data_IF_669588387769
#
_entry.id   IF_669588387769
#
_cell.length_a   1.000
_cell.length_b   1.000
_cell.length_c   1.000
_cell.angle_alpha   90.00
_cell.angle_beta   90.00
_cell.angle_gamma   90.00
#
_symmetry.space_group_name_H-M   'P 1'
#
loop_
_entity.id
_entity.type
_entity.pdbx_description
1 polymer ?
#
# COMPACT_ATOMS: atom_id res chain seq x y z
N UNK A 1 -3.98 -54.82 -1.20
CA UNK A 1 -3.46 -54.23 0.12
C UNK A 1 -2.12 -53.55 -0.89
N UNK A 2 -2.53 -52.46 -1.41
CA UNK A 2 -2.47 -51.09 -0.76
C UNK A 2 -1.05 -50.17 -1.36
N UNK A 3 -1.22 -49.69 -2.73
CA UNK A 3 -0.45 -48.61 -2.61
C UNK A 3 -0.86 -47.09 -2.58
N UNK A 4 -1.37 -46.68 -1.92
CA UNK A 4 -1.40 -45.33 -1.43
C UNK A 4 -0.51 -44.84 -1.59
N UNK A 5 -0.02 -43.75 -2.84
CA UNK A 5 0.60 -42.05 -3.19
C UNK A 5 -0.19 -41.55 -2.19
N UNK A 6 1.08 -41.02 -1.17
CA UNK A 6 1.04 -39.98 -0.77
C UNK A 6 1.19 -38.42 -1.41
N UNK A 7 -0.11 -37.91 -1.47
CA UNK A 7 0.38 -36.35 -2.51
C UNK A 7 0.22 -35.37 -1.19
N UNK A 8 1.46 -35.19 -1.40
CA UNK A 8 1.96 -33.65 -0.29
C UNK A 8 1.14 -32.89 -0.52
N UNK A 9 0.10 -32.17 -0.05
CA UNK A 9 -0.08 -30.94 -0.35
C UNK A 9 0.56 -29.94 -0.15
N UNK A 10 0.85 -29.27 -1.50
CA UNK A 10 1.38 -27.46 -0.83
C UNK A 10 0.73 -26.85 0.24
N UNK A 11 1.67 -26.29 0.92
CA UNK A 11 0.66 -25.09 2.06
C UNK A 11 -0.20 -24.19 0.99
N UNK A 12 -1.17 -24.40 1.11
CA UNK A 12 -1.71 -23.08 0.68
C UNK A 12 -2.34 -22.00 1.89
N UNK A 13 -1.60 -20.92 1.63
CA UNK A 13 -2.07 -19.68 2.45
C UNK A 13 -2.98 -19.26 2.37
N UNK A 14 -4.12 -19.82 3.14
CA UNK A 14 -5.24 -18.86 3.17
C UNK A 14 -4.86 -17.71 4.64
N UNK A 15 -4.75 -16.76 3.27
CA UNK A 15 -4.56 -15.17 3.74
C UNK A 15 -6.20 -14.87 4.79
N UNK A 16 -6.78 -15.14 4.38
CA UNK A 16 -8.35 -14.80 4.57
C UNK A 16 -8.18 -15.25 6.02
N UNK A 17 -7.83 -17.12 6.43
CA UNK A 17 -8.20 -17.48 7.23
C UNK A 17 -6.62 -17.54 8.63
N UNK A 18 -5.42 -17.26 7.99
CA UNK A 18 -4.73 -16.58 9.05
C UNK A 18 -4.58 -15.33 9.53
N UNK A 19 -5.23 -14.50 8.53
CA UNK A 19 -5.77 -13.15 9.38
C UNK A 19 -6.54 -13.44 10.19
N UNK A 20 -7.73 -14.21 9.87
CA UNK A 20 -8.77 -14.84 10.86
C UNK A 20 -8.58 -15.00 12.14
N UNK A 21 -7.16 -15.63 12.46
CA UNK A 21 -6.49 -16.45 13.85
C UNK A 21 -5.80 -15.14 14.67
N UNK A 22 -5.23 -14.38 14.04
CA UNK A 22 -4.42 -13.22 14.46
C UNK A 22 -5.66 -11.72 14.94
N UNK A 23 -6.28 -11.98 14.24
CA UNK A 23 -8.11 -10.87 15.20
C UNK A 23 -8.28 -11.81 16.13
N UNK A 24 -8.88 -13.35 16.04
CA UNK A 24 -9.12 -14.03 16.98
C UNK A 24 -8.33 -14.04 18.48
N UNK A 25 -7.15 -13.67 18.22
CA UNK A 25 -5.93 -13.41 19.23
C UNK A 25 -5.90 -12.54 19.97
N UNK A 26 -7.26 -11.30 19.59
CA UNK A 26 -7.15 -10.20 20.37
C UNK A 26 -5.75 -9.33 20.35
N UNK A 27 -5.15 -9.39 19.15
CA UNK A 27 -3.67 -8.39 18.43
C UNK A 27 -4.08 -7.17 19.44
N UNK A 28 -3.47 -6.15 19.84
CA UNK A 28 -3.60 -5.33 20.47
C UNK A 28 -3.03 -4.05 18.91
N UNK A 29 -3.04 -4.72 18.03
CA UNK A 29 -2.75 -3.42 16.74
C UNK A 29 -4.30 -3.44 16.17
N UNK A 30 -5.54 -3.57 16.83
CA UNK A 30 -6.68 -3.46 16.40
C UNK A 30 -6.48 -1.81 16.43
N UNK A 31 -6.78 -1.00 15.34
CA UNK A 31 -6.78 0.81 15.39
C UNK A 31 -7.79 1.07 15.10
N UNK A 32 -8.52 1.89 16.08
CA UNK A 32 -9.33 2.79 15.69
C UNK A 32 -9.14 4.23 15.10
N UNK A 33 -9.71 4.51 13.93
CA UNK A 33 -9.66 5.43 13.47
C UNK A 33 -9.09 6.86 13.66
N UNK A 34 -7.49 7.20 14.07
CA UNK A 34 -7.29 8.33 14.34
C UNK A 34 -6.21 8.54 14.71
N UNK A 35 -5.28 7.64 15.29
CA UNK A 35 -3.71 7.19 15.29
C UNK A 35 -2.69 7.25 14.77
N UNK A 36 -1.78 7.90 14.71
CA UNK A 36 -0.28 7.69 13.97
C UNK A 36 0.25 6.89 14.40
N UNK A 37 0.00 5.49 14.49
CA UNK A 37 1.40 4.46 15.08
C UNK A 37 2.12 3.84 13.94
N UNK A 38 3.35 3.82 13.67
CA UNK A 38 4.21 3.16 12.89
C UNK A 38 4.72 1.57 13.79
N UNK A 39 4.01 0.82 13.01
CA UNK A 39 4.80 -0.64 13.54
C UNK A 39 6.43 -0.96 12.90
N UNK A 40 6.99 -1.57 13.41
CA UNK A 40 8.36 -2.12 13.31
C UNK A 40 8.52 -2.94 11.63
N UNK A 41 9.27 -2.81 11.04
CA UNK A 41 9.27 -3.28 9.75
C UNK A 41 8.54 -4.93 9.66
N UNK A 42 7.83 -5.13 8.60
CA UNK A 42 7.13 -6.44 8.70
C UNK A 42 7.53 -7.01 7.28
N UNK A 43 8.63 -8.24 7.26
CA UNK A 43 8.79 -8.82 6.06
C UNK A 43 7.41 -9.48 5.62
N UNK A 44 6.86 -9.69 6.03
CA UNK A 44 4.94 -10.46 5.57
C UNK A 44 4.48 -9.27 4.50
N UNK A 45 4.99 -7.81 4.67
CA UNK A 45 3.74 -6.89 3.64
C UNK A 45 4.08 -6.68 2.19
N UNK A 46 5.28 -7.69 1.64
CA UNK A 46 5.82 -7.46 0.36
C UNK A 46 4.54 -9.07 0.05
N UNK A 47 4.80 -10.23 0.53
CA UNK A 47 3.44 -11.24 0.37
C UNK A 47 2.21 -10.93 0.95
N UNK A 48 1.73 -9.77 1.69
CA UNK A 48 0.41 -9.49 1.96
C UNK A 48 -0.23 -8.74 0.75
N UNK A 49 0.54 -7.70 0.20
CA UNK A 49 0.40 -7.14 -1.05
C UNK A 49 0.43 -8.01 -2.11
N UNK A 50 1.06 -8.80 -2.94
CA UNK A 50 0.66 -9.85 -4.01
C UNK A 50 -0.18 -10.45 -3.57
N UNK A 51 -0.82 -11.45 -2.26
CA UNK A 51 -1.82 -11.84 -1.88
C UNK A 51 -3.10 -11.00 -2.31
N UNK A 52 -3.33 -9.60 -2.45
CA UNK A 52 -4.00 -8.79 -2.37
C UNK A 52 -4.36 -8.46 -4.21
N UNK A 53 -2.56 -8.24 -4.36
CA UNK A 53 -2.42 -7.64 -6.20
C UNK A 53 -3.24 -9.07 -6.84
N UNK A 54 -3.30 -10.37 -6.44
CA UNK A 54 -3.59 -11.48 -6.89
C UNK A 54 -5.27 -11.78 -7.06
N UNK A 55 -5.85 -11.16 -5.71
CA UNK A 55 -7.82 -10.99 -5.80
C UNK A 55 -7.67 -9.97 -6.65
N UNK A 56 -7.09 -8.50 -6.35
CA UNK A 56 -7.22 -7.38 -7.65
C UNK A 56 -7.38 -7.83 -9.16
N UNK A 57 -6.96 -8.57 -8.99
CA UNK A 57 -6.37 -9.05 -10.46
C UNK A 57 -7.33 -9.70 -11.48
N UNK A 58 -7.91 -10.81 -10.83
CA UNK A 58 -9.12 -11.65 -11.02
C UNK A 58 -10.67 -11.32 -10.79
N UNK A 59 -11.00 -9.75 -10.00
CA UNK A 59 -12.18 -9.20 -9.89
C UNK A 59 -12.33 -8.55 -10.98
N UNK A 60 -10.56 -7.71 -11.24
CA UNK A 60 -11.03 -6.28 -12.38
C UNK A 60 -10.06 -6.89 -13.50
N UNK A 61 -10.11 -7.84 -14.08
CA UNK A 61 -9.64 -8.14 -15.50
C UNK A 61 -9.08 -7.13 -16.01
N UNK A 62 -9.61 -6.80 -16.86
CA UNK A 62 -8.94 -5.40 -18.13
C UNK A 62 -9.05 -4.62 -18.07
N UNK A 63 -9.53 -4.08 -16.40
CA UNK A 63 -10.32 -2.82 -15.64
C UNK A 63 -8.93 -2.47 -15.17
N UNK A 64 -7.95 -3.01 -14.64
CA UNK A 64 -6.86 -2.96 -14.08
C UNK A 64 -5.69 -2.57 -15.01
N UNK A 65 -5.30 -1.86 -15.35
CA UNK A 65 -3.85 -1.89 -16.36
C UNK A 65 -2.64 -2.46 -15.22
N UNK A 66 -2.56 -2.03 -14.34
CA UNK A 66 -1.48 -3.07 -12.97
C UNK A 66 -2.00 -2.34 -11.72
N UNK A 67 -1.18 -3.08 -11.40
CA UNK A 67 -1.60 -3.12 -9.91
C UNK A 67 -0.19 -2.81 -9.13
N UNK A 68 0.14 -1.89 -8.18
CA UNK A 68 1.22 -2.09 -7.49
C UNK A 68 1.68 -1.65 -5.95
N UNK A 69 2.81 -2.18 -5.67
CA UNK A 69 2.73 -1.66 -4.67
C UNK A 69 3.37 -0.54 -4.59
N UNK A 70 3.20 0.59 -3.14
CA UNK A 70 3.65 1.98 -3.05
C UNK A 70 3.51 2.10 -1.58
N UNK A 71 3.97 3.15 -1.18
CA UNK A 71 3.43 3.79 0.27
C UNK A 71 4.79 3.57 1.41
N UNK A 72 4.66 3.57 2.55
CA UNK A 72 5.49 3.13 3.35
C UNK A 72 6.08 1.81 3.46
N UNK A 73 4.96 0.50 3.39
CA UNK A 73 5.21 -0.98 3.33
C UNK A 73 5.58 -1.48 1.96
N UNK A 74 6.05 -0.77 0.93
CA UNK A 74 6.66 -0.97 0.25
C UNK A 74 8.04 -1.24 0.31
N UNK A 75 8.53 -0.29 1.35
CA UNK A 75 9.92 -0.40 1.32
C UNK A 75 10.60 -0.88 2.08
N UNK A 76 11.53 -1.99 2.31
CA UNK A 76 11.78 -2.61 2.86
C UNK A 76 12.74 -1.71 4.38
N UNK A 77 12.75 -2.61 5.58
CA UNK A 77 13.35 -2.23 6.35
C UNK A 77 13.20 -0.65 7.35
N UNK A 78 11.72 -0.09 6.75
CA UNK A 78 11.32 1.06 7.36
C UNK A 78 10.35 0.23 8.46
N UNK A 79 10.09 1.23 9.25
CA UNK A 79 8.33 1.51 10.43
C UNK A 79 7.64 1.85 9.51
N UNK A 80 6.27 1.46 9.41
CA UNK A 80 5.06 2.40 8.81
C UNK A 80 3.63 1.56 9.53
N UNK A 81 2.62 2.65 9.13
CA UNK A 81 1.12 2.83 9.22
C UNK A 81 1.14 1.28 8.84
N UNK A 82 0.66 -0.06 10.17
CA UNK A 82 0.34 -1.41 9.33
C UNK A 82 -0.72 -1.61 8.06
N UNK A 83 -0.71 -1.00 7.26
CA UNK A 83 -1.79 -1.35 5.84
C UNK A 83 -1.31 -1.72 4.44
N UNK A 84 -1.67 -1.82 3.93
CA UNK A 84 -1.07 -1.95 2.25
C UNK A 84 -1.68 -1.03 1.58
N UNK A 85 -0.96 -0.23 1.00
CA UNK A 85 -1.15 0.88 -0.01
C UNK A 85 -1.27 -0.04 -1.44
N UNK A 86 -1.90 0.22 -2.01
CA UNK A 86 -2.36 -0.25 -3.65
C UNK A 86 -2.33 0.81 -4.24
N UNK A 87 -1.78 1.20 -5.49
CA UNK A 87 -1.88 1.83 -6.62
C UNK A 87 -2.25 0.99 -7.96
N UNK A 88 -3.83 1.19 -8.04
CA UNK A 88 -4.46 0.46 -9.04
C UNK A 88 -4.49 1.73 -10.65
N UNK A 89 -3.81 0.98 -11.54
CA UNK A 89 -3.55 1.72 -12.45
C UNK A 89 -4.66 1.44 -13.68
N UNK A 90 -5.73 2.33 -14.59
CA UNK A 90 -6.74 2.48 -14.88
C UNK A 90 -6.31 3.40 -16.32
N UNK A 91 -6.76 2.39 -17.26
CA UNK A 91 -6.71 3.59 -18.22
C UNK A 91 -7.58 5.00 -18.56
N UNK A 92 -8.80 4.64 -18.10
CA UNK A 92 -9.44 5.82 -17.60
C UNK A 92 -10.06 5.75 -16.33
N UNK A 93 -10.64 6.70 -15.53
CA UNK A 93 -11.68 6.70 -14.68
C UNK A 93 -13.00 6.30 -15.02
N UNK A 94 -13.26 6.90 -16.12
CA UNK A 94 -14.77 6.85 -16.62
C UNK A 94 -14.71 5.24 -17.71
N UNK A 95 -15.84 4.43 -18.06
CA UNK A 95 -17.14 4.39 -16.75
C UNK A 95 -16.39 4.02 -15.18
N UNK A 96 -16.98 5.08 -14.30
CA UNK A 96 -16.29 4.80 -13.06
C UNK A 96 -16.55 3.00 -12.41
N UNK A 97 -17.61 2.68 -12.67
CA UNK A 97 -18.41 1.41 -12.24
C UNK A 97 -17.48 0.33 -12.90
N UNK A 98 -16.81 0.81 -14.06
CA UNK A 98 -15.71 -0.86 -14.81
C UNK A 98 -14.83 -1.16 -13.40
N UNK A 99 -14.59 -0.44 -12.73
CA UNK A 99 -13.50 -0.77 -11.53
C UNK A 99 -14.56 -0.79 -9.69
N UNK A 100 -14.91 0.40 -9.90
CA UNK A 100 -15.46 0.33 -8.57
C UNK A 100 -16.59 -0.64 -8.21
N UNK A 101 -17.53 -1.13 -8.95
CA UNK A 101 -18.29 -2.01 -8.60
C UNK A 101 -17.85 -3.81 -8.75
N UNK A 102 -16.39 -4.27 -9.03
CA UNK A 102 -15.64 -5.03 -8.39
C UNK A 102 -15.48 -4.83 -6.85
N UNK A 103 -14.48 -3.81 -6.87
CA UNK A 103 -13.84 -3.25 -5.55
C UNK A 103 -14.89 -3.42 -4.32
N UNK A 104 -15.82 -2.72 -4.83
CA UNK A 104 -17.14 -2.67 -3.67
C UNK A 104 -17.63 -4.71 -3.05
N UNK A 105 -17.32 -5.05 -4.48
CA UNK A 105 -17.62 -6.89 -4.18
C UNK A 105 -16.64 -7.21 -3.58
N UNK A 106 -15.37 -6.56 -3.54
CA UNK A 106 -13.95 -7.14 -2.98
C UNK A 106 -14.25 -6.51 -1.17
N UNK A 107 -15.20 -6.17 -0.94
CA UNK A 107 -15.71 -4.70 0.47
C UNK A 107 -14.70 -3.83 0.69
N UNK A 108 -14.55 -2.98 -0.21
CA UNK A 108 -13.69 -1.74 -0.79
C UNK A 108 -14.86 -0.85 -0.50
N UNK A 109 -14.69 0.04 -0.08
CA UNK A 109 -15.81 1.22 0.12
C UNK A 109 -14.47 2.49 -0.36
N UNK A 110 -15.62 3.34 -1.05
CA UNK A 110 -15.58 4.22 -1.89
C UNK A 110 -15.43 5.63 -1.28
N UNK A 111 -14.50 6.67 -1.14
CA UNK A 111 -14.36 7.53 -0.04
C UNK A 111 -13.76 8.38 -1.10
N UNK A 112 -14.78 9.76 -1.62
CA UNK A 112 -14.56 10.97 -2.18
C UNK A 112 -13.11 11.65 -1.64
N UNK A 113 -11.95 12.34 -2.51
CA UNK A 113 -11.21 13.20 -1.86
C UNK A 113 -11.26 14.45 -3.03
N UNK A 114 -10.72 15.46 -2.91
CA UNK A 114 -11.14 16.48 -4.06
C UNK A 114 -9.97 16.95 -4.53
N UNK A 115 -9.31 15.20 -4.87
CA UNK A 115 -8.42 15.61 -6.06
C UNK A 115 -8.87 14.79 -7.33
N UNK A 116 -8.88 15.54 -8.68
CA UNK A 116 -9.61 15.14 -9.75
C UNK A 116 -8.81 14.11 -10.18
N UNK A 117 -7.49 13.49 -9.95
CA UNK A 117 -6.60 12.91 -10.85
C UNK A 117 -6.50 11.88 -9.62
N UNK A 118 -7.58 11.48 -8.72
CA UNK A 118 -7.29 10.37 -7.80
C UNK A 118 -8.69 9.86 -7.69
N UNK A 119 -8.95 8.46 -7.07
CA UNK A 119 -9.79 7.60 -6.17
C UNK A 119 -9.89 7.37 -5.44
N UNK A 120 -9.93 7.20 -4.06
CA UNK A 120 -9.37 6.42 -3.19
C UNK A 120 -10.76 5.41 -2.50
N UNK A 121 -9.97 4.23 -2.65
CA UNK A 121 -11.01 2.86 -1.71
C UNK A 121 -10.45 2.65 -0.46
N UNK A 122 -10.99 1.63 0.30
CA UNK A 122 -10.19 1.22 1.79
C UNK A 122 -11.34 0.33 2.19
N UNK A 123 -10.41 -0.76 2.43
CA UNK A 123 -11.04 -2.16 2.87
C UNK A 123 -10.45 -2.29 4.24
N UNK A 124 -10.82 -2.91 5.37
CA UNK A 124 -10.77 -3.46 6.72
C UNK A 124 -11.96 -3.88 7.31
N UNK A 125 -11.43 -4.74 7.86
CA UNK A 125 -11.94 -5.95 9.17
C UNK A 125 -11.78 -5.34 10.48
N UNK A 126 -13.68 -4.96 11.21
CA UNK A 126 -13.26 -4.91 12.63
C UNK A 126 -13.14 -3.31 13.04
N UNK A 127 -13.20 -2.83 11.87
CA UNK A 127 -12.61 -1.00 12.39
C UNK A 127 -11.17 -1.15 12.02
N UNK A 128 -10.17 -2.20 11.62
CA UNK A 128 -9.02 -2.01 11.63
C UNK A 128 -9.17 -2.01 9.82
N UNK A 129 -7.98 -1.01 9.86
CA UNK A 129 -7.87 -0.82 7.64
C UNK A 129 -6.45 -1.37 7.62
N UNK A 130 -6.87 -2.09 6.90
CA UNK A 130 -6.01 -3.50 5.83
C UNK A 130 -5.09 -3.06 4.47
N UNK A 131 -6.27 -2.16 3.94
CA UNK A 131 -6.07 -1.91 2.57
C UNK A 131 -6.18 -0.79 2.12
N UNK A 132 -5.24 0.40 1.51
CA UNK A 132 -5.70 1.41 0.82
C UNK A 132 -5.67 1.33 -0.79
N UNK A 133 -6.81 1.41 -1.59
CA UNK A 133 -6.23 1.85 -2.74
C UNK A 133 -6.49 3.16 -3.75
N UNK A 134 -5.65 3.64 -4.37
CA UNK A 134 -5.11 5.04 -5.06
C UNK A 134 -5.32 4.30 -6.37
N UNK A 135 -6.75 4.77 -7.17
CA UNK A 135 -6.89 4.93 -8.55
C UNK A 135 -6.65 5.87 -9.14
N UNK A 136 -5.68 5.77 -10.19
CA UNK A 136 -5.12 6.78 -10.95
C UNK A 136 -4.68 6.39 -12.21
N UNK A 137 -5.15 7.24 -13.19
CA UNK A 137 -5.25 7.15 -14.56
C UNK A 137 -3.71 6.51 -14.83
N UNK A 138 -3.42 5.84 -16.06
CA UNK A 138 -2.41 5.55 -16.92
C UNK A 138 -1.69 6.87 -17.04
N UNK A 139 0.15 6.83 -16.76
CA UNK A 139 0.88 8.16 -17.08
C UNK A 139 -0.01 9.70 -16.65
N UNK A 140 -0.88 9.35 -15.48
CA UNK A 140 -0.96 10.17 -14.36
C UNK A 140 0.39 11.18 -13.81
N UNK A 141 0.60 12.08 -13.31
CA UNK A 141 1.52 12.30 -12.75
C UNK A 141 1.62 11.70 -10.84
N UNK A 142 0.15 11.84 -10.36
CA UNK A 142 0.36 11.01 -9.13
C UNK A 142 0.51 9.57 -9.17
N UNK A 143 0.11 9.02 -10.19
CA UNK A 143 0.85 7.72 -10.72
C UNK A 143 2.33 7.56 -10.95
N UNK A 144 3.05 8.04 -11.13
CA UNK A 144 4.64 8.13 -11.21
C UNK A 144 4.91 8.95 -10.48
N UNK A 145 4.83 9.87 -9.46
CA UNK A 145 5.13 10.63 -8.47
C UNK A 145 4.99 9.36 -7.24
N UNK A 146 4.54 8.73 -7.10
CA UNK A 146 4.37 7.35 -5.90
C UNK A 146 5.04 6.59 -6.09
N UNK A 147 5.49 5.89 -7.45
CA UNK A 147 6.46 4.86 -7.75
C UNK A 147 7.55 5.50 -7.94
N UNK A 148 8.05 6.54 -8.30
CA UNK A 148 9.29 7.15 -8.35
C UNK A 148 9.99 7.71 -6.67
N UNK A 149 8.94 7.67 -5.56
CA UNK A 149 9.49 7.77 -4.72
C UNK A 149 9.41 6.37 -3.58
N UNK A 150 8.50 5.70 -3.69
CA UNK A 150 9.20 3.98 -3.64
C UNK A 150 10.44 3.78 -4.20
N UNK A 151 10.70 3.96 -5.45
CA UNK A 151 12.31 2.98 -6.16
C UNK A 151 13.12 4.20 -5.61
N UNK A 152 13.26 5.30 -5.35
CA UNK A 152 14.27 5.97 -4.69
C UNK A 152 14.43 5.90 -3.49
N UNK A 153 13.54 5.47 -2.26
CA UNK A 153 13.53 5.03 -1.32
C UNK A 153 14.31 3.29 -0.99
N UNK A 154 13.99 2.85 -2.06
CA UNK A 154 14.49 1.52 -1.72
C UNK A 154 15.61 1.43 -2.79
N UNK A 155 16.17 2.18 -3.10
CA UNK A 155 17.26 2.39 -3.91
C UNK A 155 18.18 2.94 -2.86
N UNK A 156 18.44 3.59 -2.07
CA UNK A 156 18.94 4.56 -0.99
C UNK A 156 18.21 4.28 0.78
N UNK A 157 18.88 3.23 0.88
CA UNK A 157 18.46 2.78 2.54
C UNK A 157 18.73 3.54 3.31
N UNK A 158 19.54 4.53 3.29
CA UNK A 158 19.82 5.87 4.41
C UNK A 158 18.59 7.19 4.28
N UNK A 159 18.58 7.22 2.94
CA UNK A 159 17.19 8.04 2.62
C UNK A 159 15.65 7.75 3.18
N UNK A 160 15.92 6.20 3.33
CA UNK A 160 14.71 5.41 3.75
C UNK A 160 14.83 5.53 5.33
N UNK A 161 16.22 5.26 5.84
CA UNK A 161 15.89 5.65 7.30
C UNK A 161 15.52 7.11 7.79
N UNK A 162 16.13 8.01 6.58
CA UNK A 162 16.15 9.42 7.41
C UNK A 162 14.16 9.46 7.31
N UNK A 163 13.70 9.03 5.95
CA UNK A 163 12.09 9.27 5.84
C UNK A 163 11.18 8.48 7.35
N UNK A 164 12.30 6.74 7.98
CA UNK A 164 11.37 6.64 8.82
C UNK A 164 11.25 7.62 10.03
N UNK A 165 12.39 8.32 10.60
CA UNK A 165 13.14 9.31 11.56
C UNK A 165 12.21 10.48 11.24
N UNK A 166 11.73 11.14 10.41
CA UNK A 166 10.73 11.97 10.08
C UNK A 166 9.56 11.64 10.53
N UNK A 167 8.96 10.25 10.02
CA UNK A 167 8.01 10.08 10.16
C UNK A 167 7.33 9.79 11.66
N UNK A 168 8.52 9.58 12.57
CA UNK A 168 8.13 9.05 13.88
C UNK A 168 7.90 10.45 14.33
N UNK A 169 9.17 11.34 14.16
CA UNK A 169 8.63 12.52 14.78
C UNK A 169 7.64 13.23 14.38
N UNK A 170 6.75 13.50 13.30
CA UNK A 170 5.58 14.24 13.05
C UNK A 170 4.40 12.98 13.48
N UNK A 171 4.59 11.68 13.83
CA UNK A 171 3.62 11.57 14.69
C UNK A 171 3.43 11.57 15.66
N UNK A 172 4.47 12.04 16.61
CA UNK A 172 5.13 12.28 17.85
C UNK A 172 3.94 14.18 17.66
N UNK A 173 4.49 14.84 16.79
CA UNK A 173 3.97 16.05 16.68
C UNK A 173 2.50 16.21 16.22
N UNK A 174 1.95 15.43 15.44
CA UNK A 174 0.57 15.50 14.65
C UNK A 174 0.01 14.01 15.02
N UNK A 175 -0.32 13.68 16.68
CA UNK A 175 -0.75 12.62 16.90
C UNK A 175 -2.22 11.84 16.35
N UNK A 176 -3.24 12.80 16.53
CA UNK A 176 -4.70 12.61 15.86
C UNK A 176 -4.74 13.77 14.73
N UNK A 177 -3.92 14.28 14.14
CA UNK A 177 -3.96 15.25 12.64
C UNK A 177 -3.04 14.39 11.84
N UNK A 178 -4.02 13.59 10.94
CA UNK A 178 -3.28 13.03 9.89
C UNK A 178 -3.09 13.94 8.51
N UNK A 179 -3.96 14.88 8.21
CA UNK A 179 -3.51 15.77 7.42
C UNK A 179 -2.16 16.70 7.23
N UNK A 180 -2.32 17.23 9.06
CA UNK A 180 -0.66 17.62 8.85
C UNK A 180 0.16 16.71 8.85
N UNK A 181 0.09 15.53 9.44
CA UNK A 181 1.05 15.34 8.92
C UNK A 181 1.71 14.28 8.20
N UNK A 182 0.33 14.26 7.03
CA UNK A 182 0.33 13.79 5.19
C UNK A 182 1.24 15.29 4.72
N UNK A 183 0.53 16.27 5.43
CA UNK A 183 1.36 17.63 4.27
C UNK A 183 2.91 17.63 5.01
N UNK A 184 3.24 17.83 6.38
CA UNK A 184 4.85 17.58 6.95
C UNK A 184 5.56 17.19 5.82
N UNK A 185 5.27 15.83 5.61
CA UNK A 185 6.24 14.92 4.60
C UNK A 185 6.35 15.60 3.17
N UNK A 186 5.65 16.60 2.61
CA UNK A 186 5.66 16.95 1.39
C UNK A 186 7.43 17.46 0.90
N UNK A 187 7.86 18.32 1.65
CA UNK A 187 9.17 18.49 1.40
C UNK A 187 10.19 17.40 1.62
N UNK A 188 10.50 16.58 2.30
CA UNK A 188 11.15 15.45 2.32
C UNK A 188 10.84 14.19 1.09
N UNK A 189 10.29 14.41 0.69
CA UNK A 189 8.93 13.60 -0.73
C UNK A 189 9.93 14.82 -1.84
N UNK A 190 9.77 15.41 -2.05
CA UNK A 190 10.06 16.28 -3.19
C UNK A 190 12.21 16.30 -3.33
N UNK A 191 12.50 16.44 -2.05
CA UNK A 191 14.10 16.44 -1.74
C UNK A 191 14.64 14.89 -2.47
N UNK A 192 13.76 13.79 -2.00
CA UNK A 192 14.18 12.63 -2.44
C UNK A 192 14.12 12.45 -3.94
N UNK A 193 12.76 12.62 -4.48
CA UNK A 193 12.81 12.43 -5.94
C UNK A 193 13.92 13.50 -6.88
N UNK A 194 13.96 14.58 -6.41
CA UNK A 194 14.89 15.68 -6.90
C UNK A 194 16.50 14.69 -7.13
N UNK A 195 16.59 14.11 -5.71
CA UNK A 195 18.26 13.32 -5.54
C UNK A 195 17.81 11.94 -6.64
N UNK A 196 16.82 11.52 -6.51
CA UNK A 196 16.76 10.37 -7.37
C UNK A 196 16.99 10.56 -8.91
N UNK A 197 16.11 11.75 -9.56
CA UNK A 197 16.74 12.32 -10.54
C UNK A 197 18.42 12.31 -10.89
N UNK A 198 18.48 13.48 -10.09
CA UNK A 198 20.22 13.41 -10.04
C UNK A 198 20.85 12.17 -10.46
N UNK A 199 20.89 11.01 -9.45
CA UNK A 199 21.44 9.39 -9.76
C UNK A 199 21.44 9.14 -11.10
N UNK A 200 20.11 9.00 -11.40
CA UNK A 200 19.79 8.36 -12.93
C UNK A 200 20.65 9.52 -14.06
N UNK A 201 20.32 11.05 -13.84
CA UNK A 201 20.98 11.76 -14.64
C UNK A 201 22.58 11.35 -14.74
N UNK A 202 23.28 11.10 -13.66
CA UNK A 202 24.91 10.63 -13.57
C UNK A 202 25.21 8.96 -13.43
N UNK A 203 24.10 8.07 -13.82
CA UNK A 203 24.60 6.62 -13.69
C UNK A 203 24.27 6.36 -15.23
N UNK A 204 23.77 7.36 -16.04
CA UNK A 204 23.20 7.68 -17.81
C UNK A 204 24.65 8.36 -18.35
N UNK A 205 25.71 8.84 -18.15
CA UNK A 205 26.60 9.63 -18.17
C UNK A 205 27.81 8.21 -18.39
#
# INVERSE_FOLDING_TARGET
MDDRAQQETEPTFDADADERARVAAGDPRLWPVGLIELVPPDPTWAARFEAEAARLREALGSAAVRIEHFGSTSIPGIAAKPYIDVQLIVASFEPFEAYASPLRRLGYVFRPDDEPEHRFFKRGVRGVRLVQIHVVEEGSWWGRKDLDFRDAMRADPEAARRYERLKRELAARYPDDVDAYADAKTEFVREALRAAKARVQEAGR
#
